data_IF_329195914425
#
_entry.id   IF_329195914425
#
_cell.length_a   1.000
_cell.length_b   1.000
_cell.length_c   1.000
_cell.angle_alpha   90.00
_cell.angle_beta   90.00
_cell.angle_gamma   90.00
#
_symmetry.space_group_name_H-M   'P 1'
#
loop_
_entity.id
_entity.type
_entity.pdbx_description
1 polymer ?
#
# COMPACT_ATOMS: atom_id res chain seq x y z
N UNK A 1 4.13 24.49 -33.94
CA UNK A 1 4.24 23.00 -32.27
C UNK A 1 3.90 23.71 -31.08
N UNK A 2 2.43 23.20 -30.93
CA UNK A 2 2.05 23.78 -29.64
C UNK A 2 2.74 23.08 -28.47
N UNK A 3 3.22 24.31 -27.81
CA UNK A 3 4.31 23.74 -26.18
C UNK A 3 3.51 22.10 -25.37
N UNK A 4 4.63 21.38 -25.90
CA UNK A 4 4.02 20.27 -24.93
C UNK A 4 4.23 20.72 -22.84
N UNK A 5 4.20 21.90 -22.65
CA UNK A 5 3.67 21.73 -21.07
C UNK A 5 2.35 21.21 -20.39
N UNK A 6 2.79 19.87 -20.59
CA UNK A 6 1.52 19.24 -20.24
C UNK A 6 1.21 19.82 -18.62
N UNK A 7 -0.17 20.63 -18.82
CA UNK A 7 -0.60 20.98 -17.51
C UNK A 7 -1.13 19.59 -16.87
N UNK A 8 -0.52 18.97 -16.69
CA UNK A 8 -0.72 18.00 -15.21
C UNK A 8 -1.37 18.74 -14.35
N UNK A 9 -2.86 18.87 -14.09
CA UNK A 9 -3.39 19.37 -13.01
C UNK A 9 -2.56 19.27 -11.51
N UNK A 10 -2.99 20.69 -10.69
CA UNK A 10 -1.81 21.01 -9.78
C UNK A 10 -1.81 19.67 -8.81
N UNK A 11 -0.69 19.75 -8.19
CA UNK A 11 -0.94 18.12 -7.41
C UNK A 11 -1.42 18.89 -5.65
N UNK A 12 -2.88 18.70 -5.88
CA UNK A 12 -3.48 19.04 -4.33
C UNK A 12 -3.72 17.57 -4.02
N UNK A 13 -4.18 17.68 -2.86
CA UNK A 13 -4.52 16.27 -2.21
C UNK A 13 -5.25 15.28 -3.02
N UNK A 14 -6.13 15.43 -2.91
CA UNK A 14 -7.24 14.63 -4.24
C UNK A 14 -6.29 14.22 -5.08
N UNK A 15 -5.68 14.80 -6.12
CA UNK A 15 -4.58 14.26 -7.15
C UNK A 15 -3.73 13.43 -6.64
N UNK A 16 -2.81 13.49 -5.55
CA UNK A 16 -2.59 12.23 -4.51
C UNK A 16 -3.21 11.59 -4.25
N UNK A 17 -3.51 11.16 -4.05
CA UNK A 17 -4.28 10.17 -3.50
C UNK A 17 -4.90 9.40 -4.54
N UNK A 18 -5.43 9.87 -5.53
CA UNK A 18 -6.10 9.40 -6.84
C UNK A 18 -4.41 8.38 -7.24
N UNK A 19 -3.11 9.18 -7.31
CA UNK A 19 -2.11 8.61 -7.81
C UNK A 19 -1.45 7.65 -6.63
N UNK A 20 -1.48 7.43 -5.70
CA UNK A 20 -1.41 6.59 -4.60
C UNK A 20 -2.45 5.32 -4.99
N UNK A 21 -3.95 5.82 -4.97
CA UNK A 21 -4.28 4.67 -5.36
C UNK A 21 -4.59 3.49 -6.77
N UNK A 22 -4.06 4.07 -7.44
CA UNK A 22 -3.39 4.18 -9.18
C UNK A 22 -2.13 3.45 -9.29
N UNK A 23 -1.68 3.38 -7.45
CA UNK A 23 0.19 2.77 -7.98
C UNK A 23 0.02 1.22 -7.99
N UNK A 24 0.54 0.98 -8.60
CA UNK A 24 0.66 -0.77 -9.29
C UNK A 24 1.58 -1.62 -8.05
N UNK A 25 2.44 -0.78 -7.20
CA UNK A 25 2.60 -0.81 -6.05
C UNK A 25 2.04 -1.83 -4.45
N UNK A 26 1.75 -2.37 -3.57
CA UNK A 26 1.24 -2.98 -2.49
C UNK A 26 1.92 -1.36 -1.85
N UNK A 27 1.15 -0.32 -0.90
CA UNK A 27 1.29 0.55 -0.35
C UNK A 27 0.63 0.90 1.62
N UNK A 28 0.77 0.98 2.01
CA UNK A 28 0.41 1.34 3.52
C UNK A 28 1.05 2.93 4.00
N UNK A 29 0.27 3.76 4.21
CA UNK A 29 0.70 4.69 4.82
C UNK A 29 0.28 4.69 6.34
N UNK A 30 1.53 5.00 7.32
CA UNK A 30 1.52 5.11 8.52
C UNK A 30 1.61 6.28 9.63
N UNK A 31 0.73 6.55 10.68
CA UNK A 31 1.21 7.54 11.84
C UNK A 31 2.58 7.19 11.95
N UNK A 32 3.43 8.21 12.53
CA UNK A 32 4.71 8.08 13.22
C UNK A 32 4.43 8.04 14.36
N UNK A 33 2.86 7.12 14.98
CA UNK A 33 2.47 6.98 16.36
C UNK A 33 3.34 6.32 17.21
N UNK A 34 4.65 6.01 17.45
CA UNK A 34 5.31 5.22 17.87
C UNK A 34 4.43 4.74 19.31
N UNK A 35 4.47 3.58 19.77
CA UNK A 35 4.99 2.27 19.55
C UNK A 35 4.11 1.56 18.09
N UNK A 36 2.80 2.49 17.69
CA UNK A 36 1.97 1.45 16.96
C UNK A 36 2.29 0.98 15.41
N UNK A 37 2.46 2.98 14.92
CA UNK A 37 2.20 2.90 13.56
C UNK A 37 0.95 2.66 13.34
N UNK A 38 -0.34 3.39 13.59
CA UNK A 38 -1.59 2.50 13.13
C UNK A 38 -1.40 3.42 11.15
N UNK A 39 -2.22 2.39 10.62
CA UNK A 39 -2.41 2.51 9.06
C UNK A 39 -3.65 3.39 8.94
N UNK A 40 -3.17 4.58 8.58
CA UNK A 40 -4.24 5.22 8.21
C UNK A 40 -4.67 5.31 6.34
N UNK A 41 -4.24 4.71 5.55
CA UNK A 41 -4.50 4.79 4.33
C UNK A 41 -4.08 3.37 3.71
N UNK A 42 -4.48 2.48 2.49
CA UNK A 42 -3.50 1.66 2.02
C UNK A 42 -4.35 1.53 0.82
N UNK A 43 -3.49 1.30 -0.01
CA UNK A 43 -3.88 1.26 -1.59
C UNK A 43 -4.59 0.56 -2.24
N UNK A 44 -5.38 0.94 -3.50
CA UNK A 44 -5.94 -0.46 -4.08
C UNK A 44 -5.29 -1.97 -4.18
N UNK A 45 -3.75 -1.96 -4.73
CA UNK A 45 -3.05 -2.55 -4.67
C UNK A 45 -3.28 -3.42 -3.53
N UNK A 46 -2.94 -2.71 -2.92
CA UNK A 46 -2.49 -3.25 -1.07
C UNK A 46 -3.70 -4.44 -0.78
N UNK A 47 -5.14 -3.41 -1.21
CA UNK A 47 -6.12 -3.91 -0.79
C UNK A 47 -7.00 -5.68 -1.37
N UNK A 48 -6.41 -5.50 -2.56
CA UNK A 48 -6.74 -6.53 -3.47
C UNK A 48 -5.57 -7.69 -3.12
N UNK A 49 -4.50 -7.20 -3.21
CA UNK A 49 -3.18 -8.03 -2.60
C UNK A 49 -3.37 -9.25 -1.20
N UNK A 50 -4.09 -8.42 -0.05
CA UNK A 50 -4.14 -8.77 1.25
C UNK A 50 -5.56 -9.52 1.19
N UNK A 51 -6.89 -9.60 0.43
CA UNK A 51 -7.92 -10.26 0.36
C UNK A 51 -8.50 -9.41 1.41
N UNK A 52 -8.30 -8.04 1.84
CA UNK A 52 -8.92 -7.86 2.70
C UNK A 52 -9.65 -6.25 2.77
N UNK A 53 -10.39 -5.93 3.51
CA UNK A 53 -10.87 -4.56 3.43
C UNK A 53 -10.47 -3.32 3.52
N UNK A 54 -10.27 -2.13 3.40
CA UNK A 54 -9.51 -1.09 3.72
C UNK A 54 -10.07 -0.42 4.92
N UNK A 55 -11.56 -0.55 5.52
CA UNK A 55 -12.31 -0.57 6.63
C UNK A 55 -11.86 -1.43 7.82
N UNK A 56 -11.09 -2.78 7.56
CA UNK A 56 -10.47 -3.32 9.04
C UNK A 56 -9.29 -2.98 9.01
N UNK A 57 -8.34 -2.10 8.02
CA UNK A 57 -6.80 -1.84 7.93
C UNK A 57 -6.44 -0.76 8.41
N UNK A 58 -7.76 0.52 8.69
CA UNK A 58 -7.62 1.81 8.89
C UNK A 58 -7.55 2.34 10.56
N UNK A 59 -6.97 2.40 11.13
CA UNK A 59 -7.01 2.64 12.03
C UNK A 59 -6.44 1.75 13.17
N UNK A 60 -6.06 0.47 12.92
CA UNK A 60 -5.39 -0.62 13.00
C UNK A 60 -3.88 -0.33 13.10
N UNK A 61 -3.07 -0.74 14.44
CA UNK A 61 -2.00 -0.85 14.13
C UNK A 61 -1.30 -1.90 13.27
N UNK A 62 -0.12 -1.53 12.61
CA UNK A 62 0.50 -2.40 11.39
C UNK A 62 0.91 -3.83 12.54
N UNK A 63 1.35 -3.53 13.24
CA UNK A 63 1.97 -4.76 13.94
C UNK A 63 0.59 -6.18 14.38
N UNK A 64 -0.64 -5.64 14.82
CA UNK A 64 -1.77 -6.15 15.02
C UNK A 64 -2.23 -6.86 14.28
N UNK A 65 -2.05 -5.60 12.34
CA UNK A 65 -2.56 -6.43 11.75
C UNK A 65 -1.58 -7.57 10.87
N UNK A 66 -0.32 -7.70 10.82
CA UNK A 66 0.46 -8.32 10.40
C UNK A 66 1.36 -10.00 11.26
N UNK A 67 1.35 -8.83 12.84
CA UNK A 67 1.98 -10.05 13.41
C UNK A 67 1.42 -10.78 14.67
N UNK A 68 0.30 -10.42 14.30
CA UNK A 68 -0.81 -10.95 15.54
C UNK A 68 -0.38 -12.56 16.19
N UNK A 69 0.05 -12.92 15.59
CA UNK A 69 1.10 -14.79 16.51
C UNK A 69 2.22 -14.20 16.54
N UNK A 70 2.74 -14.55 17.83
CA UNK A 70 4.19 -14.19 18.60
C UNK A 70 4.97 -15.73 17.78
N UNK A 71 4.11 -16.86 17.40
CA UNK A 71 4.65 -18.09 16.89
C UNK A 71 4.81 -18.38 15.86
N UNK A 72 4.41 -16.90 14.89
CA UNK A 72 4.25 -17.34 13.60
C UNK A 72 5.55 -15.92 12.78
N UNK A 73 6.71 -15.97 13.55
CA UNK A 73 7.69 -14.98 13.33
C UNK A 73 8.79 -15.80 12.61
N UNK A 74 8.65 -17.52 12.39
CA UNK A 74 9.00 -17.97 11.85
C UNK A 74 8.86 -18.09 10.04
N UNK A 75 9.27 -16.79 9.19
CA UNK A 75 9.96 -16.68 7.87
C UNK A 75 8.08 -16.36 7.07
N UNK A 76 7.39 -15.42 7.40
CA UNK A 76 5.96 -15.14 6.93
C UNK A 76 5.92 -13.61 7.01
N UNK A 77 7.27 -12.76 7.08
CA UNK A 77 6.72 -11.39 6.54
C UNK A 77 5.85 -11.81 5.09
N UNK A 78 4.66 -11.29 5.20
CA UNK A 78 3.67 -11.54 4.02
C UNK A 78 4.33 -11.33 3.03
N UNK A 79 4.85 -12.70 1.81
CA UNK A 79 5.44 -12.53 0.67
C UNK A 79 4.64 -11.23 -0.27
N UNK A 80 4.77 -10.53 -0.61
CA UNK A 80 4.51 -9.17 -0.77
C UNK A 80 3.45 -9.91 -2.02
N UNK A 81 1.89 -9.94 -2.10
CA UNK A 81 1.44 -10.98 -3.52
C UNK A 81 1.55 -10.50 -4.40
N UNK A 82 2.53 -10.98 -4.94
CA UNK A 82 3.35 -10.85 -6.54
C UNK A 82 4.87 -10.73 -6.53
N UNK A 83 5.57 -11.20 -5.49
CA UNK A 83 6.74 -11.12 -5.90
C UNK A 83 6.87 -11.61 -7.69
N UNK A 84 7.06 -10.04 -7.93
CA UNK A 84 7.99 -9.94 -9.10
C UNK A 84 8.92 -10.82 -9.38
N UNK A 85 8.96 -12.13 -9.99
CA UNK A 85 10.01 -13.15 -10.23
C UNK A 85 9.79 -12.57 -11.98
N UNK A 86 10.98 -12.52 -13.08
CA UNK A 86 11.43 -12.54 -14.58
C UNK A 86 10.34 -13.11 -14.52
N UNK A 87 9.07 -12.33 -15.54
CA UNK A 87 8.43 -12.95 -16.60
C UNK A 87 9.45 -13.55 -17.44
N UNK A 88 9.68 -15.36 -17.65
CA UNK A 88 10.48 -15.23 -19.18
C UNK A 88 8.75 -15.02 -20.10
N UNK A 89 9.06 -14.56 -21.29
CA UNK A 89 8.11 -14.22 -22.24
C UNK A 89 8.84 -15.45 -23.30
N UNK A 90 8.02 -16.33 -23.17
CA UNK A 90 7.75 -17.17 -24.14
C UNK A 90 6.95 -16.99 -25.39
#
# INVERSE_FOLDING_TARGET
MPDSTGHHPPLDLPHILAMFQASPGPCLVLLPDFPDYHIVEANTAYVAAAQSRREALIGRSIFDAFFTDPDHLDGAAAEPPGAFGPRSIG
#
